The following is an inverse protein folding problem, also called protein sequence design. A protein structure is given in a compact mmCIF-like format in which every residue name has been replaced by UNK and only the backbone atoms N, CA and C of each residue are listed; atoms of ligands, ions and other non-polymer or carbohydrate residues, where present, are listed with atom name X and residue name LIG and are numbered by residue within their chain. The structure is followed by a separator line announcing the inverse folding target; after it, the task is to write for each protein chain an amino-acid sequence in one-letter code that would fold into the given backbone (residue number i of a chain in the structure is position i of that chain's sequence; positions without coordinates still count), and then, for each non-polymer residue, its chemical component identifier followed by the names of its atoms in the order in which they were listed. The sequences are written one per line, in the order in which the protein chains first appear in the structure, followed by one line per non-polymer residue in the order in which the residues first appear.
data_IF_048223080681
#
_entry.id   IF_048223080681
#
_cell.length_a   1.000
_cell.length_b   1.000
_cell.length_c   1.000
_cell.angle_alpha   90.00
_cell.angle_beta   90.00
_cell.angle_gamma   90.00
#
_symmetry.space_group_name_H-M   'P 1'
#
loop_
_entity.id
_entity.type
_entity.pdbx_description
1 polymer ?
#
# COMPACT_ATOMS: atom_id res chain seq x y z
N UNK A 1 -5.46 -5.90 -9.14
CA UNK A 1 -5.22 -6.14 -7.92
C UNK A 1 -5.16 -4.48 -7.69
N UNK A 2 -3.98 -4.10 -7.89
CA UNK A 2 -3.84 -3.04 -7.17
C UNK A 2 -4.54 -1.45 -7.43
N UNK A 3 -5.46 -1.46 -8.33
CA UNK A 3 -6.40 -0.60 -8.36
C UNK A 3 -7.86 -1.35 -7.83
N UNK A 4 -8.45 -2.45 -7.63
CA UNK A 4 -9.25 -2.69 -6.64
C UNK A 4 -8.98 -2.60 -5.09
N UNK A 5 -7.22 -2.91 -4.78
CA UNK A 5 -7.20 -2.56 -3.08
C UNK A 5 -7.65 -0.90 -3.17
N UNK A 6 -6.66 -0.01 -3.48
CA UNK A 6 -7.04 1.25 -4.15
C UNK A 6 -8.00 1.70 -4.13
N UNK A 7 -9.21 0.92 -5.13
CA UNK A 7 -10.45 1.72 -4.57
C UNK A 7 -11.62 1.86 -3.35
N UNK A 8 -10.47 0.73 -2.60
CA UNK A 8 -11.35 0.38 -1.18
C UNK A 8 -10.87 1.76 0.23
N UNK A 9 -10.02 2.47 -0.62
CA UNK A 9 -9.59 3.49 0.01
C UNK A 9 -9.92 4.79 -0.61
N UNK A 10 -10.94 4.98 -1.64
CA UNK A 10 -11.31 5.80 -2.25
C UNK A 10 -11.78 7.40 -1.77
N UNK A 11 -12.59 6.74 -0.89
CA UNK A 11 -13.21 7.93 0.56
C UNK A 11 -12.24 8.23 1.58
N UNK A 12 -10.75 7.96 1.21
CA UNK A 12 -9.91 8.88 2.36
C UNK A 12 -9.56 10.43 2.42
N UNK A 13 -10.43 10.90 1.31
CA UNK A 13 -9.87 11.81 0.99
C UNK A 13 -8.97 12.56 0.10
N UNK A 14 -7.98 11.54 -0.26
CA UNK A 14 -7.10 11.70 -1.65
C UNK A 14 -7.82 11.55 -2.70
N UNK A 15 -6.93 11.56 -3.71
CA UNK A 15 -7.43 10.86 -5.48
C UNK A 15 -7.14 10.11 -5.55
N UNK A 16 -8.15 9.30 -6.23
CA UNK A 16 -7.99 7.77 -6.62
C UNK A 16 -6.76 7.37 -7.25
N UNK A 17 -5.92 8.38 -8.10
CA UNK A 17 -5.07 8.18 -9.20
C UNK A 17 -3.94 7.99 -7.96
N UNK A 18 -3.77 8.47 -7.17
CA UNK A 18 -2.53 9.15 -6.25
C UNK A 18 -2.53 7.56 -4.76
N UNK A 19 -3.32 7.14 -4.59
CA UNK A 19 -3.50 5.63 -3.86
C UNK A 19 -3.34 4.76 -4.94
N UNK A 20 -3.84 4.73 -6.38
CA UNK A 20 -3.35 3.54 -7.24
C UNK A 20 -1.58 3.81 -7.52
N UNK A 21 -1.37 4.74 -7.64
CA UNK A 21 0.24 5.06 -7.77
C UNK A 21 0.74 4.86 -6.55
N UNK A 22 0.62 4.43 -5.26
CA UNK A 22 1.21 4.62 -3.94
C UNK A 22 0.79 3.22 -4.20
N UNK A 23 -0.41 2.21 -4.20
CA UNK A 23 -0.43 0.74 -4.96
C UNK A 23 0.58 0.33 -5.70
N UNK A 24 0.66 0.79 -6.58
CA UNK A 24 1.99 0.10 -7.52
C UNK A 24 3.25 0.42 -6.68
N UNK A 25 3.63 1.36 -5.98
CA UNK A 25 4.84 1.29 -5.04
C UNK A 25 5.51 0.08 -3.90
N UNK A 26 3.92 -0.19 -3.48
CA UNK A 26 3.95 -1.54 -2.91
C UNK A 26 3.80 -2.39 -3.26
N UNK A 27 3.55 -2.97 -4.46
CA UNK A 27 2.80 -4.13 -5.25
C UNK A 27 4.81 -3.97 -5.59
N UNK A 28 5.37 -3.04 -5.96
CA UNK A 28 6.92 -3.06 -6.90
C UNK A 28 7.79 -3.75 -5.27
N UNK A 29 7.76 -3.03 -4.44
CA UNK A 29 8.13 -3.45 -2.91
C UNK A 29 7.51 -4.98 -2.15
N UNK A 30 6.69 -5.35 -2.83
CA UNK A 30 5.96 -7.06 -2.70
C UNK A 30 6.92 -7.52 -3.94
N UNK A 31 7.63 -7.04 -4.64
CA UNK A 31 7.61 -8.19 -5.79
C UNK A 31 9.22 -8.48 -5.18
N UNK A 32 9.99 -7.12 -4.98
CA UNK A 32 11.49 -7.42 -4.58
C UNK A 32 11.61 -8.13 -3.40
N UNK A 33 10.64 -8.23 -2.60
CA UNK A 33 10.90 -9.07 -1.03
C UNK A 33 10.31 -10.42 -1.29
N UNK A 34 9.55 -10.50 -2.20
CA UNK A 34 8.88 -11.94 -2.27
C UNK A 34 9.43 -12.78 -2.44
N UNK A 35 9.33 -14.13 -1.59
CA UNK A 35 10.25 -15.55 -1.74
C UNK A 35 9.17 -16.84 -1.58
N UNK A 36 9.51 -17.45 -2.94
CA UNK A 36 8.86 -18.32 -3.22
C UNK A 36 8.52 -19.64 -2.28
N UNK A 37 10.12 -19.63 -1.91
CA UNK A 37 10.18 -20.65 -1.26
C UNK A 37 9.41 -20.79 0.43
N UNK A 38 9.26 -19.65 0.66
CA UNK A 38 8.21 -19.36 1.63
C UNK A 38 6.51 -20.27 1.88
N UNK A 39 6.31 -20.76 0.91
CA UNK A 39 4.72 -21.45 0.66
C UNK A 39 4.03 -20.48 0.26
N UNK A 40 4.24 -18.83 0.89
CA UNK A 40 2.67 -18.23 0.68
C UNK A 40 2.37 -17.55 -0.89
N UNK A 41 1.48 -17.73 -1.16
CA UNK A 41 1.01 -17.10 -2.69
C UNK A 41 1.25 -15.82 -2.42
N UNK A 42 1.71 -15.36 -3.77
CA UNK A 42 2.59 -13.99 -3.69
C UNK A 42 1.50 -12.89 -3.74
N UNK A 43 0.21 -13.18 -4.41
CA UNK A 43 -1.15 -12.84 -4.34
C UNK A 43 -1.53 -12.22 -2.83
N UNK A 44 -1.41 -13.03 -1.83
CA UNK A 44 -1.58 -12.43 -0.51
C UNK A 44 -0.52 -11.63 -0.07
N UNK A 45 0.55 -12.29 -0.05
CA UNK A 45 1.79 -10.89 0.14
C UNK A 45 1.54 -9.87 -0.45
N UNK A 46 1.51 -9.45 -1.96
CA UNK A 46 1.30 -7.98 -2.27
C UNK A 46 -0.12 -7.33 -2.23
N UNK A 47 -1.17 -8.28 -1.78
CA UNK A 47 -2.04 -7.62 -0.82
C UNK A 47 -1.80 -6.57 0.38
N UNK A 48 -1.22 -7.10 1.35
CA UNK A 48 -0.25 -7.01 2.19
C UNK A 48 0.09 -5.63 2.01
N UNK A 49 0.99 -5.39 1.03
CA UNK A 49 2.19 -4.37 0.65
C UNK A 49 1.50 -3.18 0.39
N UNK A 50 0.74 -3.41 -0.94
CA UNK A 50 -0.54 -2.77 -1.23
C UNK A 50 -1.12 -1.87 -0.24
N UNK A 51 -1.80 -2.48 0.36
CA UNK A 51 -2.82 -2.13 1.71
C UNK A 51 -2.01 -1.24 2.27
N UNK A 52 -0.89 -1.39 3.03
CA UNK A 52 0.11 -0.73 3.88
C UNK A 52 0.85 0.41 3.16
N UNK A 53 0.96 0.26 2.27
CA UNK A 53 2.01 1.57 1.99
C UNK A 53 0.64 2.86 1.56
N UNK A 54 -0.36 2.28 0.96
CA UNK A 54 -1.42 3.37 0.94
C UNK A 54 -1.97 3.83 2.26
N UNK A 55 -2.13 2.92 3.16
CA UNK A 55 -2.57 3.55 4.86
C UNK A 55 -1.54 4.38 5.06
N UNK A 56 -0.49 3.45 4.94
CA UNK A 56 0.78 4.92 5.19
C UNK A 56 1.04 6.18 4.80
N UNK A 57 0.46 6.31 3.46
CA UNK A 57 0.67 7.65 2.83
C UNK A 57 -0.94 8.36 2.91
N UNK A 58 -1.94 7.65 3.61
CA UNK A 58 -3.04 8.43 3.52
C UNK A 58 -2.64 9.35 5.55
N UNK A 59 -1.96 8.37 6.17
CA UNK A 59 -1.49 9.18 7.27
C UNK A 59 -0.93 9.84 7.63
N UNK A 60 0.58 9.69 6.34
CA UNK A 60 1.24 10.81 6.59
C UNK A 60 0.66 12.09 6.24
N UNK A 61 0.02 11.92 4.76
CA UNK A 61 -0.77 13.27 4.12
C UNK A 61 -1.84 14.17 5.22
N UNK A 62 -2.62 13.10 6.25
CA UNK A 62 -3.44 13.96 7.38
C UNK A 62 -2.98 14.20 9.01
N UNK A 63 -1.49 13.43 8.84
CA UNK A 63 -1.22 13.98 10.56
C UNK A 63 -0.60 15.81 9.94
N UNK A 64 -1.08 16.84 10.66
CA UNK A 64 -0.85 18.35 11.26
C UNK A 64 0.21 18.23 12.01
N UNK A 65 0.95 17.44 12.30
CA UNK A 65 1.76 17.15 13.38
C UNK A 65 2.64 15.94 13.01
N UNK A 66 3.55 15.73 12.24
CA UNK A 66 4.40 14.59 11.39
C UNK A 66 5.27 13.94 12.61
N UNK A 67 4.23 12.86 13.37
CA UNK A 67 5.25 12.08 14.31
C UNK A 67 6.03 10.60 13.64
N UNK A 68 6.97 10.47 13.85
CA UNK A 68 7.51 9.65 13.19
C UNK A 68 7.22 7.88 13.30
N UNK A 69 6.71 7.77 12.24
CA UNK A 69 5.81 6.25 12.34
C UNK A 69 7.40 4.84 12.43
N UNK A 70 7.08 4.60 13.72
CA UNK A 70 8.13 3.16 14.44
C UNK A 70 7.82 2.20 13.10
N UNK A 71 9.32 2.00 12.30
CA UNK A 71 9.28 0.67 11.79
C UNK A 71 9.84 -0.44 12.56
#
# INVERSE_FOLDING_TARGET
LVKSIAYKFKNSGEPLEDLEQVGYIGLINAINLYNKNRGIKFITYATWFISGEIRHYIRDKHQVIKIPSRR
#
